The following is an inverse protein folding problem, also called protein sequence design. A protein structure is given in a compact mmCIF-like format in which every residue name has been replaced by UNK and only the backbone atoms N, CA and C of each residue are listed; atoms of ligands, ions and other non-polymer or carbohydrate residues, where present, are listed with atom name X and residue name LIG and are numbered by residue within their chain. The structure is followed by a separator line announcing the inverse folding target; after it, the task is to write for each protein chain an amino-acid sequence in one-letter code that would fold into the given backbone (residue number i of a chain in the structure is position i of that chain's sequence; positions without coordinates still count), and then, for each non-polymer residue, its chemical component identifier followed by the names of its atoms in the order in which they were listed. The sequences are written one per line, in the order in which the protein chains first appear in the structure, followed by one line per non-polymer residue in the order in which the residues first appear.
data_IF_398500411524
#
_entry.id   IF_398500411524
#
_cell.length_a   1.000
_cell.length_b   1.000
_cell.length_c   1.000
_cell.angle_alpha   90.00
_cell.angle_beta   90.00
_cell.angle_gamma   90.00
#
_symmetry.space_group_name_H-M   'P 1'
#
loop_
_entity.id
_entity.type
_entity.pdbx_description
1 polymer ?
2 non-polymer ?
3 water ?
#
# COMPACT_ATOMS: atom_id res chain seq x y z
N UNK A 5 1.41 -23.09 -7.03
CA UNK A 5 0.86 -21.99 -6.23
C UNK A 5 -0.67 -21.93 -6.31
N UNK A 6 -1.25 -22.93 -6.98
CA UNK A 6 -2.69 -23.06 -7.17
C UNK A 6 -3.27 -23.79 -5.95
N UNK A 7 -4.35 -23.24 -5.40
CA UNK A 7 -5.07 -23.85 -4.29
C UNK A 7 -6.35 -24.46 -4.87
N UNK A 8 -6.59 -25.75 -4.59
CA UNK A 8 -7.79 -26.44 -5.04
C UNK A 8 -9.00 -25.92 -4.23
N UNK A 9 -10.20 -25.73 -4.85
CA UNK A 9 -11.36 -25.24 -4.08
C UNK A 9 -11.75 -26.11 -2.87
N UNK A 10 -11.46 -27.43 -2.91
CA UNK A 10 -11.76 -28.36 -1.81
C UNK A 10 -10.90 -28.10 -0.56
N UNK A 11 -9.82 -27.32 -0.71
CA UNK A 11 -8.89 -26.96 0.36
C UNK A 11 -9.24 -25.61 1.04
N UNK A 12 -10.35 -24.97 0.61
CA UNK A 12 -10.79 -23.67 1.15
C UNK A 12 -12.22 -23.71 1.65
N UNK A 13 -12.46 -23.08 2.80
CA UNK A 13 -13.80 -22.94 3.37
C UNK A 13 -14.03 -21.47 3.69
N UNK A 14 -15.22 -20.95 3.32
CA UNK A 14 -15.63 -19.57 3.57
C UNK A 14 -16.46 -19.54 4.85
N UNK A 15 -16.06 -18.70 5.83
CA UNK A 15 -16.75 -18.64 7.12
C UNK A 15 -17.68 -17.43 7.23
N UNK A 16 -17.17 -16.22 7.00
CA UNK A 16 -17.97 -14.99 7.09
C UNK A 16 -17.43 -13.89 6.20
N UNK A 17 -18.33 -13.05 5.68
CA UNK A 17 -17.96 -11.92 4.84
C UNK A 17 -17.39 -10.81 5.71
N UNK A 18 -16.27 -10.23 5.31
CA UNK A 18 -15.71 -9.15 6.11
C UNK A 18 -15.87 -7.76 5.47
N UNK A 19 -16.28 -7.75 4.21
CA UNK A 19 -16.54 -6.50 3.47
C UNK A 19 -16.44 -6.63 1.97
N UNK A 20 -16.45 -5.46 1.29
CA UNK A 20 -16.38 -5.35 -0.16
C UNK A 20 -15.18 -4.51 -0.55
N UNK A 21 -14.34 -5.07 -1.41
CA UNK A 21 -13.13 -4.42 -1.93
C UNK A 21 -13.37 -3.79 -3.28
N UNK A 22 -12.27 -3.40 -3.95
CA UNK A 22 -12.32 -2.78 -5.28
C UNK A 22 -12.82 -3.76 -6.35
N UNK A 23 -12.44 -5.05 -6.24
CA UNK A 23 -12.76 -6.07 -7.24
C UNK A 23 -13.81 -7.12 -6.86
N UNK A 24 -14.37 -7.03 -5.66
CA UNK A 24 -15.38 -7.96 -5.16
C UNK A 24 -15.33 -8.13 -3.66
N UNK A 25 -15.96 -9.20 -3.17
CA UNK A 25 -16.05 -9.51 -1.75
C UNK A 25 -14.75 -10.01 -1.12
N UNK A 26 -14.63 -9.85 0.20
CA UNK A 26 -13.51 -10.33 1.00
C UNK A 26 -14.12 -11.17 2.13
N UNK A 27 -13.68 -12.44 2.28
CA UNK A 27 -14.20 -13.32 3.32
C UNK A 27 -13.13 -13.77 4.29
N UNK A 28 -13.54 -14.11 5.51
CA UNK A 28 -12.69 -14.77 6.49
C UNK A 28 -12.94 -16.26 6.21
N UNK A 29 -11.86 -17.05 6.15
CA UNK A 29 -11.96 -18.49 5.94
C UNK A 29 -10.78 -19.30 6.46
N UNK A 30 -10.78 -20.60 6.12
CA UNK A 30 -9.69 -21.50 6.49
C UNK A 30 -9.10 -22.16 5.25
N UNK A 31 -7.79 -22.43 5.29
CA UNK A 31 -7.04 -23.13 4.25
C UNK A 31 -6.56 -24.46 4.88
N UNK A 32 -7.03 -25.60 4.33
CA UNK A 32 -6.75 -26.96 4.84
C UNK A 32 -5.28 -27.21 5.23
N UNK A 33 -5.05 -27.64 6.50
CA UNK A 33 -3.73 -27.95 7.08
C UNK A 33 -2.72 -26.78 7.07
N UNK A 34 -3.20 -25.54 6.85
CA UNK A 34 -2.30 -24.39 6.78
C UNK A 34 -2.57 -23.30 7.80
N UNK A 35 -3.68 -22.54 7.65
CA UNK A 35 -4.02 -21.43 8.56
C UNK A 35 -5.38 -20.80 8.25
N UNK A 36 -5.78 -19.85 9.12
CA UNK A 36 -6.95 -18.97 8.97
C UNK A 36 -6.50 -17.97 7.88
N UNK A 37 -7.41 -17.63 6.94
CA UNK A 37 -7.06 -16.78 5.79
C UNK A 37 -8.11 -15.71 5.48
N UNK A 38 -7.71 -14.71 4.68
CA UNK A 38 -8.60 -13.71 4.08
C UNK A 38 -8.65 -14.10 2.60
N UNK A 39 -9.85 -14.22 2.04
CA UNK A 39 -10.03 -14.65 0.65
C UNK A 39 -10.68 -13.50 -0.11
N UNK A 40 -10.02 -13.02 -1.18
CA UNK A 40 -10.55 -11.93 -2.00
C UNK A 40 -11.03 -12.48 -3.32
N UNK A 41 -12.35 -12.36 -3.62
CA UNK A 41 -12.96 -12.82 -4.87
C UNK A 41 -12.76 -11.70 -5.91
N UNK A 42 -12.31 -12.06 -7.13
CA UNK A 42 -12.02 -11.05 -8.16
C UNK A 42 -13.01 -11.16 -9.31
N UNK A 43 -13.79 -10.10 -9.54
CA UNK A 43 -14.83 -10.02 -10.59
C UNK A 43 -14.19 -10.28 -11.97
N UNK A 44 -14.90 -11.04 -12.83
CA UNK A 44 -14.44 -11.33 -14.20
C UNK A 44 -14.23 -10.00 -14.94
N UNK A 45 -13.11 -9.87 -15.64
CA UNK A 45 -12.79 -8.67 -16.41
C UNK A 45 -12.00 -7.61 -15.68
N UNK A 46 -11.93 -7.70 -14.32
CA UNK A 46 -11.21 -6.69 -13.52
C UNK A 46 -9.69 -6.76 -13.63
N UNK A 47 -9.12 -7.96 -13.81
CA UNK A 47 -7.66 -8.09 -13.91
C UNK A 47 -7.20 -9.00 -15.05
N UNK A 48 -5.93 -8.84 -15.47
CA UNK A 48 -5.35 -9.69 -16.50
C UNK A 48 -4.88 -10.96 -15.75
N UNK A 49 -5.78 -11.95 -15.64
CA UNK A 49 -5.52 -13.20 -14.92
C UNK A 49 -4.36 -14.03 -15.50
N UNK A 50 -4.27 -14.12 -16.84
CA UNK A 50 -3.20 -14.89 -17.50
C UNK A 50 -1.82 -14.28 -17.23
N UNK A 51 -1.70 -12.95 -17.31
CA UNK A 51 -0.45 -12.22 -17.01
C UNK A 51 -0.02 -12.48 -15.54
N UNK A 52 -1.00 -12.43 -14.62
CA UNK A 52 -0.79 -12.60 -13.18
C UNK A 52 -0.23 -14.00 -12.86
N UNK A 53 -0.93 -15.06 -13.32
CA UNK A 53 -0.53 -16.45 -13.09
C UNK A 53 0.91 -16.75 -13.60
N UNK A 54 1.26 -16.17 -14.76
CA UNK A 54 2.58 -16.26 -15.41
C UNK A 54 3.74 -15.82 -14.51
N UNK A 55 3.50 -14.81 -13.66
CA UNK A 55 4.54 -14.25 -12.79
C UNK A 55 4.59 -14.86 -11.39
N UNK A 56 3.66 -15.79 -11.07
CA UNK A 56 3.60 -16.41 -9.74
C UNK A 56 4.88 -17.14 -9.35
N UNK A 57 5.51 -17.92 -10.26
CA UNK A 57 6.74 -18.66 -10.02
C UNK A 57 7.84 -17.82 -9.34
N UNK A 58 8.03 -16.57 -9.79
CA UNK A 58 9.02 -15.65 -9.21
C UNK A 58 8.48 -14.81 -8.02
N UNK A 59 7.29 -14.20 -8.19
CA UNK A 59 6.68 -13.31 -7.19
C UNK A 59 6.25 -14.00 -5.89
N UNK A 60 5.82 -15.27 -5.95
CA UNK A 60 5.38 -16.00 -4.75
C UNK A 60 6.48 -16.29 -3.75
N UNK A 61 7.74 -16.21 -4.20
CA UNK A 61 8.94 -16.41 -3.38
C UNK A 61 9.20 -15.22 -2.43
N UNK A 62 8.65 -14.02 -2.73
CA UNK A 62 8.83 -12.83 -1.88
C UNK A 62 8.20 -13.08 -0.51
N UNK A 63 8.99 -12.90 0.56
CA UNK A 63 8.56 -13.16 1.94
C UNK A 63 9.32 -12.26 2.90
N UNK A 64 8.58 -11.61 3.81
CA UNK A 64 9.17 -10.70 4.81
C UNK A 64 8.15 -10.46 5.93
N UNK A 65 8.59 -10.31 7.22
CA UNK A 65 7.62 -10.08 8.31
C UNK A 65 6.73 -8.85 8.16
N UNK A 66 7.16 -7.86 7.36
CA UNK A 66 6.39 -6.63 7.13
C UNK A 66 5.62 -6.59 5.81
N UNK A 67 5.44 -7.78 5.17
CA UNK A 67 4.67 -7.89 3.93
C UNK A 67 3.55 -8.90 4.17
N UNK A 68 2.33 -8.59 3.72
CA UNK A 68 1.19 -9.51 3.82
C UNK A 68 1.47 -10.67 2.84
N UNK A 69 1.50 -11.93 3.36
CA UNK A 69 1.79 -13.06 2.49
C UNK A 69 0.57 -13.44 1.64
N UNK A 70 0.79 -13.56 0.32
CA UNK A 70 -0.19 -14.11 -0.62
C UNK A 70 0.15 -15.61 -0.64
N UNK A 71 -0.78 -16.44 -0.15
CA UNK A 71 -0.57 -17.89 -0.07
C UNK A 71 -0.76 -18.64 -1.39
N UNK A 72 -1.70 -18.17 -2.21
CA UNK A 72 -2.00 -18.82 -3.48
C UNK A 72 -3.25 -18.30 -4.16
N UNK A 73 -3.60 -18.94 -5.28
CA UNK A 73 -4.73 -18.56 -6.12
C UNK A 73 -5.67 -19.76 -6.35
N UNK A 74 -6.98 -19.54 -6.20
CA UNK A 74 -7.98 -20.58 -6.48
C UNK A 74 -8.61 -20.18 -7.83
N UNK A 75 -8.32 -20.95 -8.88
CA UNK A 75 -8.74 -20.61 -10.24
C UNK A 75 -9.51 -21.69 -11.03
N UNK A 76 -10.02 -22.74 -10.35
CA UNK A 76 -10.79 -23.82 -10.98
C UNK A 76 -11.97 -23.31 -11.83
N UNK A 77 -12.73 -22.36 -11.27
CA UNK A 77 -13.86 -21.72 -11.94
C UNK A 77 -13.96 -20.24 -11.57
N UNK A 78 -14.60 -19.46 -12.44
CA UNK A 78 -14.74 -18.01 -12.25
C UNK A 78 -15.92 -17.71 -11.31
N UNK A 79 -15.84 -16.64 -10.47
CA UNK A 79 -14.73 -15.70 -10.30
C UNK A 79 -13.57 -16.30 -9.49
N UNK A 80 -12.31 -15.97 -9.87
CA UNK A 80 -11.14 -16.49 -9.16
C UNK A 80 -10.98 -15.81 -7.80
N UNK A 81 -10.19 -16.41 -6.92
CA UNK A 81 -9.92 -15.74 -5.65
C UNK A 81 -8.48 -15.87 -5.22
N UNK A 82 -8.01 -14.84 -4.52
CA UNK A 82 -6.65 -14.74 -4.00
C UNK A 82 -6.74 -15.01 -2.51
N UNK A 83 -5.80 -15.80 -1.98
CA UNK A 83 -5.81 -16.25 -0.58
C UNK A 83 -4.62 -15.65 0.14
N UNK A 84 -4.90 -14.85 1.18
CA UNK A 84 -3.90 -14.10 1.94
C UNK A 84 -3.87 -14.45 3.40
N UNK A 85 -2.73 -14.09 4.04
CA UNK A 85 -2.52 -14.10 5.48
C UNK A 85 -3.64 -13.22 6.10
N UNK A 86 -4.30 -13.71 7.16
CA UNK A 86 -5.37 -12.94 7.81
C UNK A 86 -4.79 -11.87 8.74
N UNK A 87 -5.24 -10.61 8.59
CA UNK A 87 -4.77 -9.48 9.41
C UNK A 87 -5.97 -9.02 10.28
N UNK A 88 -5.93 -9.39 11.57
CA UNK A 88 -7.02 -9.14 12.53
C UNK A 88 -7.66 -7.74 12.62
N UNK A 89 -6.88 -6.67 12.40
CA UNK A 89 -7.41 -5.30 12.53
C UNK A 89 -7.79 -4.55 11.24
N UNK A 90 -7.71 -5.23 10.10
CA UNK A 90 -8.11 -4.64 8.81
C UNK A 90 -7.21 -3.55 8.26
N UNK A 91 -7.76 -2.70 7.38
CA UNK A 91 -6.99 -1.65 6.70
C UNK A 91 -6.49 -0.54 7.62
N UNK A 92 -5.26 -0.08 7.37
CA UNK A 92 -4.65 1.00 8.16
C UNK A 92 -5.46 2.31 8.13
N UNK A 93 -5.95 2.72 6.94
CA UNK A 93 -6.74 3.95 6.78
C UNK A 93 -7.96 3.96 7.71
N UNK A 94 -8.75 2.85 7.72
CA UNK A 94 -9.92 2.72 8.61
C UNK A 94 -9.55 2.69 10.10
N UNK A 95 -8.46 1.95 10.43
CA UNK A 95 -7.95 1.80 11.79
C UNK A 95 -7.56 3.16 12.39
N UNK A 96 -6.85 4.00 11.60
CA UNK A 96 -6.44 5.35 12.01
C UNK A 96 -7.67 6.21 12.33
N UNK A 97 -8.69 6.19 11.44
CA UNK A 97 -9.94 6.97 11.58
C UNK A 97 -10.77 6.54 12.80
N UNK A 98 -10.88 5.22 13.05
CA UNK A 98 -11.65 4.66 14.18
C UNK A 98 -10.99 4.93 15.54
N UNK A 99 -9.65 4.88 15.61
CA UNK A 99 -8.90 5.10 16.86
C UNK A 99 -8.37 6.54 17.03
N UNK A 100 -8.81 7.49 16.17
CA UNK A 100 -8.37 8.90 16.18
C UNK A 100 -8.53 9.53 17.57
N UNK A 101 -7.43 10.06 18.11
CA UNK A 101 -7.39 10.69 19.43
C UNK A 101 -6.82 9.78 20.50
N UNK A 102 -6.56 8.50 20.17
CA UNK A 102 -6.02 7.50 21.11
C UNK A 102 -4.55 7.11 20.84
N UNK A 103 -3.93 7.70 19.82
CA UNK A 103 -2.56 7.38 19.44
C UNK A 103 -1.47 8.20 20.08
N UNK A 104 -0.42 7.52 20.58
CA UNK A 104 0.78 8.18 21.08
C UNK A 104 1.66 8.44 19.84
N UNK A 105 2.48 9.52 19.86
CA UNK A 105 3.35 9.87 18.72
C UNK A 105 4.30 8.71 18.35
N UNK A 106 4.83 8.00 19.37
CA UNK A 106 5.72 6.85 19.21
C UNK A 106 5.07 5.68 18.43
N UNK A 107 3.73 5.46 18.64
CA UNK A 107 2.97 4.42 17.97
C UNK A 107 2.85 4.78 16.48
N UNK A 108 2.56 6.06 16.19
CA UNK A 108 2.44 6.53 14.80
C UNK A 108 3.78 6.42 14.06
N UNK A 109 4.90 6.80 14.72
CA UNK A 109 6.24 6.65 14.10
C UNK A 109 6.56 5.14 13.88
N UNK A 110 6.20 4.29 14.84
CA UNK A 110 6.38 2.83 14.75
C UNK A 110 5.68 2.21 13.54
N UNK A 111 4.47 2.73 13.22
CA UNK A 111 3.67 2.29 12.05
C UNK A 111 4.45 2.67 10.78
N UNK A 112 4.99 3.89 10.72
CA UNK A 112 5.79 4.33 9.57
C UNK A 112 7.05 3.46 9.40
N UNK A 113 7.71 3.09 10.52
CA UNK A 113 8.91 2.23 10.51
C UNK A 113 8.61 0.83 9.95
N UNK A 114 7.47 0.21 10.35
CA UNK A 114 7.06 -1.10 9.84
C UNK A 114 6.91 -1.04 8.30
N UNK A 115 6.16 -0.02 7.80
CA UNK A 115 5.96 0.15 6.35
C UNK A 115 7.33 0.34 5.67
N UNK A 116 8.18 1.20 6.23
CA UNK A 116 9.51 1.45 5.67
C UNK A 116 10.38 0.15 5.59
N UNK A 117 10.29 -0.74 6.60
CA UNK A 117 11.01 -2.01 6.62
C UNK A 117 10.56 -2.91 5.46
N UNK A 118 9.24 -3.06 5.28
CA UNK A 118 8.68 -3.82 4.18
C UNK A 118 9.10 -3.26 2.83
N UNK A 119 9.04 -1.93 2.66
CA UNK A 119 9.43 -1.26 1.42
C UNK A 119 10.94 -1.40 1.15
N UNK A 120 11.80 -1.40 2.20
CA UNK A 120 13.25 -1.57 1.99
C UNK A 120 13.54 -2.99 1.43
N UNK A 121 12.76 -4.00 1.87
CA UNK A 121 12.86 -5.37 1.35
C UNK A 121 12.47 -5.39 -0.15
N UNK A 122 11.34 -4.77 -0.50
CA UNK A 122 10.88 -4.70 -1.90
C UNK A 122 11.90 -3.94 -2.78
N UNK A 123 12.44 -2.81 -2.28
CA UNK A 123 13.46 -2.03 -2.96
C UNK A 123 14.69 -2.91 -3.30
N UNK A 124 15.19 -3.69 -2.32
CA UNK A 124 16.33 -4.61 -2.48
C UNK A 124 15.98 -5.71 -3.52
N UNK A 125 14.71 -6.15 -3.52
CA UNK A 125 14.20 -7.19 -4.41
C UNK A 125 13.93 -6.67 -5.83
N UNK A 126 14.08 -5.34 -6.03
CA UNK A 126 13.79 -4.64 -7.30
C UNK A 126 12.31 -4.78 -7.72
N UNK A 127 11.41 -4.70 -6.74
CA UNK A 127 9.96 -4.76 -6.94
C UNK A 127 9.39 -3.38 -6.61
N UNK A 128 8.62 -2.80 -7.56
CA UNK A 128 8.00 -1.49 -7.39
C UNK A 128 6.53 -1.71 -6.93
N UNK A 129 6.11 -1.02 -5.86
CA UNK A 129 4.73 -1.17 -5.35
C UNK A 129 3.73 -0.57 -6.37
N UNK A 130 3.92 0.72 -6.72
CA UNK A 130 3.16 1.52 -7.70
C UNK A 130 1.90 2.18 -7.14
N UNK A 131 1.37 1.71 -6.00
CA UNK A 131 0.18 2.32 -5.40
C UNK A 131 0.19 2.25 -3.88
N UNK A 132 1.32 2.65 -3.27
CA UNK A 132 1.47 2.62 -1.81
C UNK A 132 0.59 3.72 -1.17
N UNK A 133 -0.27 3.32 -0.23
CA UNK A 133 -1.17 4.23 0.47
C UNK A 133 -1.63 3.52 1.74
N UNK A 134 -2.16 4.27 2.72
CA UNK A 134 -2.64 3.65 3.96
C UNK A 134 -3.74 2.60 3.70
N UNK A 135 -4.58 2.82 2.66
CA UNK A 135 -5.64 1.88 2.29
C UNK A 135 -5.11 0.49 1.87
N UNK A 136 -3.81 0.40 1.45
CA UNK A 136 -3.16 -0.85 1.03
C UNK A 136 -2.30 -1.49 2.12
N UNK A 137 -2.26 -0.90 3.33
CA UNK A 137 -1.51 -1.42 4.47
C UNK A 137 -2.48 -2.06 5.43
N UNK A 138 -2.07 -3.17 6.07
CA UNK A 138 -2.95 -3.90 6.99
C UNK A 138 -2.38 -3.91 8.40
N UNK A 139 -3.27 -4.01 9.41
CA UNK A 139 -2.91 -3.99 10.84
C UNK A 139 -3.13 -5.40 11.41
N UNK A 140 -2.08 -5.98 11.99
CA UNK A 140 -2.14 -7.33 12.55
C UNK A 140 -2.10 -7.38 14.06
N UNK A 141 -1.66 -8.53 14.60
CA UNK A 141 -1.52 -8.75 16.05
C UNK A 141 -0.51 -7.75 16.63
N UNK A 142 -0.88 -7.17 17.77
CA UNK A 142 -0.10 -6.15 18.48
C UNK A 142 0.24 -4.90 17.65
N UNK A 143 -0.73 -4.47 16.80
CA UNK A 143 -0.68 -3.27 15.93
C UNK A 143 0.44 -3.27 14.88
N UNK A 144 1.01 -4.46 14.53
CA UNK A 144 2.05 -4.53 13.47
C UNK A 144 1.43 -4.09 12.13
N UNK A 145 2.15 -3.31 11.32
CA UNK A 145 1.66 -2.88 10.02
C UNK A 145 2.41 -3.67 8.96
N UNK A 146 1.68 -4.16 7.95
CA UNK A 146 2.28 -4.89 6.85
C UNK A 146 1.79 -4.30 5.54
N UNK A 147 2.66 -4.27 4.51
CA UNK A 147 2.34 -3.74 3.19
C UNK A 147 1.68 -4.84 2.35
N UNK A 148 0.70 -4.45 1.50
CA UNK A 148 0.02 -5.42 0.63
C UNK A 148 -0.25 -4.81 -0.76
N UNK A 149 -0.62 -5.66 -1.74
CA UNK A 149 -0.98 -5.26 -3.11
C UNK A 149 0.14 -4.65 -3.98
N UNK A 150 1.41 -4.86 -3.61
CA UNK A 150 2.54 -4.35 -4.39
C UNK A 150 2.52 -4.93 -5.80
N UNK A 151 2.65 -4.06 -6.80
CA UNK A 151 2.68 -4.44 -8.21
C UNK A 151 1.33 -4.80 -8.83
N UNK A 152 0.24 -4.79 -8.04
CA UNK A 152 -1.08 -5.19 -8.55
C UNK A 152 -1.62 -4.31 -9.66
N UNK A 153 -1.30 -3.00 -9.67
CA UNK A 153 -1.81 -2.12 -10.75
C UNK A 153 -1.34 -2.48 -12.15
N UNK A 154 -0.24 -3.26 -12.26
CA UNK A 154 0.28 -3.75 -13.55
C UNK A 154 -0.73 -4.71 -14.23
N UNK A 155 -1.68 -5.28 -13.45
CA UNK A 155 -2.64 -6.27 -13.93
C UNK A 155 -4.10 -5.76 -13.99
N UNK A 156 -4.36 -4.56 -13.45
CA UNK A 156 -5.70 -3.94 -13.43
C UNK A 156 -6.10 -3.51 -14.84
N UNK A 157 -7.32 -3.89 -15.27
CA UNK A 157 -7.80 -3.60 -16.62
C UNK A 157 -8.66 -2.33 -16.81
N UNK A 158 -8.92 -1.58 -15.73
CA UNK A 158 -9.71 -0.34 -15.79
C UNK A 158 -8.78 0.83 -16.12
N UNK A 159 -8.84 1.35 -17.38
CA UNK A 159 -8.02 2.47 -17.86
C UNK A 159 -8.22 3.74 -17.05
N UNK A 160 -9.43 3.95 -16.50
CA UNK A 160 -9.71 5.15 -15.70
C UNK A 160 -8.88 5.20 -14.41
N UNK A 161 -8.42 4.04 -13.94
CA UNK A 161 -7.59 3.94 -12.74
C UNK A 161 -6.09 3.96 -13.05
N UNK A 162 -5.65 3.22 -14.08
CA UNK A 162 -4.22 3.06 -14.43
C UNK A 162 -3.58 4.18 -15.24
N UNK A 163 -4.36 4.87 -16.09
CA UNK A 163 -3.83 5.96 -16.92
C UNK A 163 -3.68 7.23 -16.09
N UNK A 164 -2.55 7.94 -16.26
CA UNK A 164 -2.28 9.20 -15.56
C UNK A 164 -3.33 10.29 -15.88
N UNK A 165 -4.02 10.14 -17.02
CA UNK A 165 -5.09 11.04 -17.49
C UNK A 165 -6.50 10.52 -17.12
N UNK A 166 -6.57 9.33 -16.52
CA UNK A 166 -7.80 8.66 -16.10
C UNK A 166 -8.54 9.38 -14.99
N UNK A 167 -9.89 9.29 -15.00
CA UNK A 167 -10.78 9.93 -14.03
C UNK A 167 -10.63 9.45 -12.58
N UNK A 168 -10.19 8.19 -12.37
CA UNK A 168 -10.00 7.58 -11.05
C UNK A 168 -8.52 7.41 -10.64
N UNK A 169 -7.58 8.01 -11.41
CA UNK A 169 -6.14 7.90 -11.16
C UNK A 169 -5.76 8.41 -9.74
N UNK A 170 -5.00 7.62 -8.94
CA UNK A 170 -4.64 8.09 -7.58
C UNK A 170 -3.54 9.17 -7.53
N UNK A 171 -3.84 10.32 -8.16
CA UNK A 171 -2.96 11.49 -8.26
C UNK A 171 -2.41 11.97 -6.89
N UNK A 172 -3.22 11.87 -5.80
CA UNK A 172 -2.84 12.32 -4.45
C UNK A 172 -1.55 11.69 -3.93
N UNK A 173 -1.21 10.47 -4.38
CA UNK A 173 0.00 9.75 -3.93
C UNK A 173 1.09 9.69 -5.02
N UNK A 174 0.82 10.27 -6.21
CA UNK A 174 1.73 10.24 -7.37
C UNK A 174 2.84 11.28 -7.40
N UNK A 175 4.08 10.82 -7.71
CA UNK A 175 5.20 11.72 -7.91
C UNK A 175 5.00 12.46 -9.27
N UNK A 176 5.65 13.65 -9.49
CA UNK A 176 5.51 14.34 -10.78
C UNK A 176 5.86 13.49 -12.00
N UNK A 177 6.89 12.62 -11.93
CA UNK A 177 7.24 11.78 -13.08
C UNK A 177 6.20 10.65 -13.32
N UNK A 178 5.42 10.29 -12.25
CA UNK A 178 4.34 9.30 -12.39
C UNK A 178 3.12 9.99 -12.99
N UNK A 179 2.67 11.12 -12.38
CA UNK A 179 1.52 11.82 -12.98
C UNK A 179 1.79 12.39 -14.39
N UNK A 180 3.06 12.65 -14.74
CA UNK A 180 3.38 13.16 -16.07
C UNK A 180 3.67 12.07 -17.14
N UNK A 181 4.44 11.01 -16.76
CA UNK A 181 4.91 9.99 -17.70
C UNK A 181 4.73 8.52 -17.33
N UNK A 182 4.03 8.21 -16.20
CA UNK A 182 3.90 6.85 -15.67
C UNK A 182 5.31 6.22 -15.52
N UNK A 183 6.28 7.04 -15.09
CA UNK A 183 7.68 6.67 -14.91
C UNK A 183 7.84 6.12 -13.46
N UNK A 184 7.57 4.81 -13.27
CA UNK A 184 7.64 4.17 -11.93
C UNK A 184 9.05 3.70 -11.56
N UNK A 185 9.40 3.83 -10.26
CA UNK A 185 10.70 3.41 -9.72
C UNK A 185 10.56 3.27 -8.20
N UNK A 186 11.61 2.75 -7.52
CA UNK A 186 11.54 2.73 -6.05
C UNK A 186 11.48 4.19 -5.53
N UNK A 187 11.98 5.17 -6.34
CA UNK A 187 11.92 6.60 -6.00
C UNK A 187 10.51 7.21 -6.06
N UNK A 188 9.65 6.72 -6.98
CA UNK A 188 8.26 7.15 -7.01
C UNK A 188 7.51 6.52 -5.82
N UNK A 189 7.91 5.27 -5.38
CA UNK A 189 7.36 4.67 -4.17
C UNK A 189 7.71 5.53 -2.94
N UNK A 190 8.94 6.10 -2.89
CA UNK A 190 9.38 6.98 -1.79
C UNK A 190 8.44 8.20 -1.67
N UNK A 191 8.10 8.83 -2.82
CA UNK A 191 7.14 9.94 -2.81
C UNK A 191 5.83 9.50 -2.15
N UNK A 192 5.26 8.36 -2.62
CA UNK A 192 3.99 7.79 -2.07
C UNK A 192 4.10 7.55 -0.56
N UNK A 193 5.28 7.04 -0.12
CA UNK A 193 5.58 6.79 1.29
C UNK A 193 5.51 8.06 2.13
N UNK A 194 5.97 9.19 1.58
CA UNK A 194 5.88 10.49 2.24
C UNK A 194 4.42 10.86 2.48
N UNK A 195 3.55 10.64 1.44
CA UNK A 195 2.10 10.88 1.57
C UNK A 195 1.47 9.94 2.61
N UNK A 196 1.89 8.64 2.61
CA UNK A 196 1.46 7.63 3.61
C UNK A 196 1.82 8.14 5.03
N UNK A 197 3.06 8.66 5.23
CA UNK A 197 3.47 9.23 6.53
C UNK A 197 2.52 10.36 6.97
N UNK A 198 2.10 11.22 6.01
CA UNK A 198 1.15 12.31 6.29
C UNK A 198 -0.20 11.71 6.72
N UNK A 199 -0.68 10.65 6.02
CA UNK A 199 -1.94 9.98 6.40
C UNK A 199 -1.86 9.44 7.84
N UNK A 200 -0.72 8.84 8.19
CA UNK A 200 -0.49 8.25 9.52
C UNK A 200 -0.47 9.33 10.64
N UNK A 201 0.38 10.35 10.47
CA UNK A 201 0.46 11.43 11.48
C UNK A 201 -0.80 12.32 11.58
N UNK A 202 -1.66 12.34 10.54
CA UNK A 202 -2.91 13.10 10.56
C UNK A 202 -4.08 12.24 11.07
N UNK A 203 -3.78 10.98 11.48
CA UNK A 203 -4.75 9.99 11.97
C UNK A 203 -5.86 9.67 10.94
N UNK A 204 -5.47 9.44 9.70
CA UNK A 204 -6.39 9.02 8.65
C UNK A 204 -7.08 10.10 7.84
N UNK A 205 -6.57 11.35 7.87
CA UNK A 205 -7.13 12.41 7.03
C UNK A 205 -6.82 12.14 5.56
N UNK A 206 -7.70 12.60 4.67
CA UNK A 206 -7.50 12.42 3.23
C UNK A 206 -6.65 13.58 2.69
N UNK A 207 -5.49 13.30 2.04
CA UNK A 207 -4.67 14.41 1.53
C UNK A 207 -5.33 15.16 0.38
N UNK A 208 -5.10 16.49 0.32
CA UNK A 208 -5.62 17.40 -0.71
C UNK A 208 -7.16 17.28 -0.91
N UNK A 209 -7.92 17.20 0.20
CA UNK A 209 -9.39 17.08 0.15
C UNK A 209 -10.07 18.29 -0.51
N UNK A 210 -9.46 19.47 -0.34
CA UNK A 210 -9.97 20.74 -0.87
C UNK A 210 -9.51 21.05 -2.31
N UNK A 211 -8.96 20.04 -3.04
CA UNK A 211 -8.43 20.21 -4.40
C UNK A 211 -8.88 19.11 -5.37
N UNK A 212 -9.06 19.47 -6.65
CA UNK A 212 -9.37 18.52 -7.72
C UNK A 212 -8.01 17.91 -8.18
N UNK A 213 -8.04 16.86 -9.03
CA UNK A 213 -6.83 16.22 -9.56
C UNK A 213 -5.90 17.20 -10.27
N UNK A 214 -6.44 18.02 -11.18
CA UNK A 214 -5.66 19.02 -11.93
C UNK A 214 -5.06 20.07 -10.99
N UNK A 215 -5.82 20.50 -9.95
CA UNK A 215 -5.33 21.47 -8.96
C UNK A 215 -4.14 20.92 -8.18
N UNK A 216 -4.14 19.59 -7.89
CA UNK A 216 -3.05 18.89 -7.18
C UNK A 216 -1.78 18.96 -8.05
N UNK A 217 -1.89 18.55 -9.35
CA UNK A 217 -0.81 18.60 -10.34
C UNK A 217 -0.22 20.03 -10.43
N UNK A 218 -1.09 21.05 -10.58
CA UNK A 218 -0.65 22.45 -10.66
C UNK A 218 0.06 22.91 -9.38
N UNK A 219 -0.53 22.61 -8.18
CA UNK A 219 0.04 22.98 -6.88
C UNK A 219 1.42 22.35 -6.67
N UNK A 220 1.53 21.01 -6.88
CA UNK A 220 2.80 20.29 -6.73
C UNK A 220 3.87 20.83 -7.70
N UNK A 221 3.48 21.10 -8.96
CA UNK A 221 4.40 21.63 -9.98
C UNK A 221 4.92 23.04 -9.68
N UNK A 222 4.18 23.83 -8.88
CA UNK A 222 4.60 25.17 -8.48
C UNK A 222 5.31 25.22 -7.10
N UNK A 223 5.56 24.05 -6.51
CA UNK A 223 6.28 23.92 -5.24
C UNK A 223 5.48 23.74 -3.97
N UNK A 224 4.15 23.79 -4.05
CA UNK A 224 3.30 23.62 -2.86
C UNK A 224 3.35 22.19 -2.31
N UNK A 225 3.29 22.04 -0.98
CA UNK A 225 3.34 20.72 -0.33
C UNK A 225 2.31 20.64 0.78
N UNK A 226 1.97 19.40 1.21
CA UNK A 226 1.02 19.19 2.32
C UNK A 226 1.57 19.83 3.60
N UNK A 227 0.69 20.46 4.40
CA UNK A 227 1.06 21.10 5.66
C UNK A 227 1.50 20.04 6.70
N UNK A 228 2.21 20.47 7.75
CA UNK A 228 2.66 19.55 8.81
C UNK A 228 1.50 19.13 9.73
N UNK A 229 1.22 17.81 9.88
CA UNK A 229 0.17 17.39 10.84
C UNK A 229 0.60 17.74 12.26
N UNK A 230 -0.38 18.07 13.14
CA UNK A 230 -0.13 18.45 14.54
C UNK A 230 0.78 17.46 15.27
N UNK A 231 0.52 16.16 15.09
CA UNK A 231 1.27 15.08 15.75
C UNK A 231 2.67 14.80 15.18
N UNK A 232 3.01 15.37 14.00
CA UNK A 232 4.32 15.19 13.38
C UNK A 232 5.33 16.21 13.93
N UNK A 233 6.51 15.75 14.37
CA UNK A 233 7.57 16.67 14.86
C UNK A 233 8.23 17.35 13.64
N UNK A 234 8.98 18.45 13.86
CA UNK A 234 9.66 19.12 12.72
C UNK A 234 10.68 18.20 12.01
N UNK A 235 11.31 17.27 12.77
CA UNK A 235 12.25 16.30 12.20
C UNK A 235 11.50 15.31 11.30
N UNK A 236 10.32 14.83 11.76
CA UNK A 236 9.49 13.92 10.96
C UNK A 236 9.01 14.64 9.68
N UNK A 237 8.56 15.89 9.83
CA UNK A 237 8.12 16.68 8.66
C UNK A 237 9.25 16.93 7.66
N UNK A 238 10.51 17.06 8.15
CA UNK A 238 11.69 17.25 7.28
C UNK A 238 11.86 16.00 6.39
N UNK A 239 11.74 14.80 6.98
CA UNK A 239 11.82 13.51 6.28
C UNK A 239 10.70 13.41 5.21
N UNK A 240 9.46 13.81 5.55
CA UNK A 240 8.32 13.85 4.62
C UNK A 240 8.67 14.74 3.42
N UNK A 241 9.24 15.92 3.69
CA UNK A 241 9.63 16.82 2.62
C UNK A 241 10.75 16.26 1.74
N UNK A 242 11.66 15.43 2.31
CA UNK A 242 12.72 14.78 1.51
C UNK A 242 12.11 13.77 0.53
N UNK A 243 11.01 13.09 0.93
CA UNK A 243 10.30 12.15 0.06
C UNK A 243 9.65 12.92 -1.11
N UNK A 244 9.32 14.19 -0.90
CA UNK A 244 8.64 15.02 -1.89
C UNK A 244 9.54 15.92 -2.71
N UNK A 245 10.81 15.53 -2.89
CA UNK A 245 11.66 16.33 -3.75
C UNK A 245 11.26 16.12 -5.21
N UNK A 246 11.25 17.20 -6.00
CA UNK A 246 10.84 17.12 -7.40
C UNK A 246 11.63 16.09 -8.22
N UNK A 247 12.97 16.10 -8.09
CA UNK A 247 13.83 15.16 -8.81
C UNK A 247 13.90 13.80 -8.08
N UNK A 248 13.61 12.67 -8.77
CA UNK A 248 13.69 11.35 -8.09
C UNK A 248 15.06 11.05 -7.47
N UNK A 249 16.15 11.41 -8.18
CA UNK A 249 17.54 11.22 -7.74
C UNK A 249 17.85 11.84 -6.38
N UNK A 250 17.17 12.96 -6.05
CA UNK A 250 17.36 13.70 -4.79
C UNK A 250 16.58 13.09 -3.59
N UNK A 251 15.60 12.20 -3.85
CA UNK A 251 14.83 11.57 -2.78
C UNK A 251 15.70 10.47 -2.12
N UNK A 252 15.58 10.26 -0.81
CA UNK A 252 16.35 9.18 -0.17
C UNK A 252 15.81 7.81 -0.56
N UNK A 253 16.69 6.80 -0.60
CA UNK A 253 16.29 5.42 -0.81
C UNK A 253 15.57 4.92 0.47
N UNK A 254 14.80 3.81 0.37
CA UNK A 254 14.14 3.26 1.57
C UNK A 254 15.18 2.81 2.62
N UNK A 255 16.36 2.33 2.17
CA UNK A 255 17.44 1.91 3.11
C UNK A 255 17.91 3.10 3.94
N UNK A 256 17.97 4.29 3.30
CA UNK A 256 18.37 5.54 3.96
C UNK A 256 17.25 6.00 4.91
N UNK A 257 15.97 6.04 4.43
CA UNK A 257 14.81 6.42 5.25
C UNK A 257 14.71 5.56 6.51
N UNK A 258 14.89 4.23 6.37
CA UNK A 258 14.81 3.30 7.50
C UNK A 258 15.82 3.67 8.60
N UNK A 259 17.07 3.97 8.22
CA UNK A 259 18.08 4.39 9.20
C UNK A 259 17.71 5.73 9.86
N UNK A 260 17.20 6.70 9.07
CA UNK A 260 16.86 8.03 9.58
C UNK A 260 15.66 7.99 10.53
N UNK A 261 14.62 7.25 10.13
CA UNK A 261 13.42 7.09 10.96
C UNK A 261 13.73 6.32 12.27
N UNK A 262 14.59 5.29 12.21
CA UNK A 262 15.00 4.51 13.40
C UNK A 262 15.75 5.39 14.41
N UNK A 263 16.57 6.34 13.91
CA UNK A 263 17.31 7.28 14.77
C UNK A 263 16.36 8.22 15.52
N UNK A 264 15.33 8.75 14.81
CA UNK A 264 14.29 9.63 15.39
C UNK A 264 13.51 8.91 16.48
N UNK A 265 13.11 7.63 16.24
CA UNK A 265 12.36 6.81 17.20
C UNK A 265 13.10 6.60 18.50
N UNK A 266 14.38 6.22 18.42
CA UNK A 266 15.21 5.94 19.57
C UNK A 266 15.48 7.21 20.41
N UNK A 267 15.92 8.29 19.74
CA UNK A 267 16.24 9.57 20.40
C UNK A 267 14.97 10.25 20.91
#
# INVERSE_FOLDING_TARGET
GSGKWVIDPSELTFVQEIGSGQFGLVHLGYWLNKDKVAIKTIREGAMSEEDFIEEAEVMMKLSHPKLVQLYGVCLEQAPICLVFEFMEHGCLSDYLRTQRGLFAAETLLGMCLDVCEGMAYLEEACVIHRDLAARNCLVGENQVIKVSDFGMTRFVLDDQYTSSTGTKFPVKWASPEVFSFSRYSSKSDVWSFGVLMWEVFSEGKIPYENRSNSEVVEDISTGFRLYKPRLASTHVYQIMNHCWRERPEDRPAFSRLLRQLAEIAESGL
#
